data_IF_020663355946
#
_entry.id   IF_020663355946
#
_cell.length_a   1.000
_cell.length_b   1.000
_cell.length_c   1.000
_cell.angle_alpha   90.00
_cell.angle_beta   90.00
_cell.angle_gamma   90.00
#
_symmetry.space_group_name_H-M   'P 1'
#
loop_
_entity.id
_entity.type
_entity.pdbx_description
1 polymer ?
#
# COMPACT_ATOMS: atom_id res chain seq x y z
N UNK A 1 -4.27 -26.89 36.31
CA UNK A 1 -3.39 -26.09 35.99
C UNK A 1 -4.85 -25.58 34.54
N UNK A 2 -4.78 -24.19 35.15
CA UNK A 2 -5.94 -23.46 34.13
C UNK A 2 -5.48 -22.84 33.03
N UNK A 3 -5.55 -23.53 31.92
CA UNK A 3 -5.02 -23.51 30.59
C UNK A 3 -5.21 -21.98 30.20
N UNK A 4 -5.78 -21.18 30.40
CA UNK A 4 -6.16 -19.80 30.64
C UNK A 4 -5.13 -19.36 31.16
N UNK A 5 -4.62 -19.32 32.58
CA UNK A 5 -3.32 -18.89 32.69
C UNK A 5 -1.96 -19.37 32.72
N UNK A 6 -2.10 -20.50 32.29
CA UNK A 6 -0.94 -21.37 31.49
C UNK A 6 -0.29 -20.34 30.22
N UNK A 7 -1.39 -19.87 29.24
CA UNK A 7 -1.04 -19.03 28.13
C UNK A 7 -0.96 -17.68 28.30
N UNK A 8 -1.29 -17.08 29.19
CA UNK A 8 -0.52 -15.50 29.96
C UNK A 8 0.99 -15.30 30.38
N UNK A 9 0.79 -16.89 31.25
CA UNK A 9 2.18 -16.50 31.95
C UNK A 9 3.50 -16.95 31.21
N UNK A 10 3.48 -17.25 29.68
CA UNK A 10 4.26 -17.32 28.79
C UNK A 10 4.94 -16.39 27.63
N UNK A 11 6.08 -15.43 27.78
CA UNK A 11 5.90 -14.51 26.84
C UNK A 11 5.89 -14.85 25.43
N UNK A 12 5.98 -16.31 25.03
CA UNK A 12 6.08 -16.85 23.76
C UNK A 12 4.90 -16.55 22.83
N UNK A 13 3.88 -16.22 24.08
CA UNK A 13 2.54 -16.66 23.22
C UNK A 13 1.84 -14.79 23.33
N UNK A 14 2.34 -13.95 23.36
CA UNK A 14 2.04 -12.48 23.22
C UNK A 14 1.58 -12.39 21.50
N UNK A 15 1.59 -12.76 21.03
CA UNK A 15 1.19 -12.84 19.18
C UNK A 15 -0.42 -13.32 19.12
N UNK A 16 -0.94 -12.86 18.17
CA UNK A 16 -2.43 -12.53 17.54
C UNK A 16 -2.92 -13.85 17.11
N UNK A 17 -2.23 -14.74 17.24
CA UNK A 17 -2.56 -16.43 17.28
C UNK A 17 -2.67 -16.78 19.13
N UNK A 18 -2.11 -16.10 19.60
CA UNK A 18 -2.34 -17.15 21.00
C UNK A 18 -3.83 -16.09 21.80
N UNK A 19 -4.05 -15.44 21.54
CA UNK A 19 -5.23 -14.15 21.52
C UNK A 19 -6.58 -15.17 20.71
N UNK A 20 -6.30 -15.52 19.68
CA UNK A 20 -7.36 -16.24 18.87
C UNK A 20 -7.52 -17.61 19.79
N UNK A 21 -6.14 -18.28 20.09
CA UNK A 21 -6.37 -19.78 20.86
C UNK A 21 -7.35 -19.95 21.51
N UNK A 22 -7.06 -18.50 22.79
CA UNK A 22 -7.51 -18.36 23.67
C UNK A 22 -9.09 -17.83 23.80
N UNK A 23 -10.03 -16.95 22.98
CA UNK A 23 -11.28 -17.16 22.52
C UNK A 23 -11.73 -18.26 21.96
N UNK A 24 -11.10 -18.96 20.96
CA UNK A 24 -11.65 -20.03 20.31
C UNK A 24 -11.34 -21.33 21.33
N UNK A 25 -10.66 -21.49 22.61
CA UNK A 25 -10.81 -22.53 23.52
C UNK A 25 -11.97 -22.62 24.18
N UNK A 26 -12.98 -21.66 24.32
CA UNK A 26 -14.76 -21.92 24.75
C UNK A 26 -15.10 -22.59 23.85
N UNK A 27 -14.76 -23.06 22.77
CA UNK A 27 -15.71 -23.98 21.53
C UNK A 27 -14.91 -25.16 21.79
N UNK A 28 -15.88 -25.92 21.30
CA UNK A 28 -15.62 -27.29 20.77
C UNK A 28 -15.70 -27.33 19.01
N UNK A 29 -14.37 -27.23 18.91
CA UNK A 29 -13.60 -26.55 17.46
C UNK A 29 -13.78 -27.89 16.58
N UNK A 30 -14.28 -28.68 15.98
CA UNK A 30 -14.06 -29.45 14.80
C UNK A 30 -13.99 -28.92 13.68
N UNK A 31 -12.99 -29.74 12.94
CA UNK A 31 -12.01 -29.77 11.65
C UNK A 31 -13.04 -30.14 10.97
N UNK A 32 -13.71 -29.95 9.76
CA UNK A 32 -14.68 -30.67 8.64
C UNK A 32 -13.75 -29.78 7.57
N UNK A 33 -14.04 -30.99 6.51
CA UNK A 33 -13.29 -30.70 5.23
C UNK A 33 -14.22 -29.58 4.13
N UNK A 34 -13.09 -28.26 3.67
CA UNK A 34 -13.83 -27.69 3.07
C UNK A 34 -14.96 -28.07 2.18
N UNK A 35 -15.99 -27.58 2.15
CA UNK A 35 -16.86 -27.43 1.08
C UNK A 35 -17.43 -26.09 0.43
N UNK A 36 -16.84 -26.22 -0.81
CA UNK A 36 -17.01 -24.64 -1.57
C UNK A 36 -18.77 -24.54 -1.33
N UNK A 37 -18.63 -22.87 -0.42
CA UNK A 37 -20.04 -22.35 -0.22
C UNK A 37 -20.28 -21.35 -1.42
N UNK A 38 -21.60 -21.79 -2.04
CA UNK A 38 -21.61 -20.51 -3.29
C UNK A 38 -21.33 -19.26 -2.28
N UNK A 39 -21.26 -18.18 -2.82
CA UNK A 39 -20.47 -16.81 -2.26
C UNK A 39 -22.39 -16.32 -2.04
N UNK A 40 -22.76 -16.46 -3.60
CA UNK A 40 -24.73 -16.17 -3.19
C UNK A 40 -25.02 -16.87 -1.84
N UNK A 41 -24.88 -17.65 -1.34
CA UNK A 41 -25.93 -17.95 -0.45
C UNK A 41 -25.60 -17.21 1.21
N UNK A 42 -23.99 -17.27 0.67
CA UNK A 42 -23.42 -16.27 2.34
C UNK A 42 -24.38 -14.56 1.69
N UNK A 43 -24.39 -14.33 1.10
CA UNK A 43 -24.88 -13.01 0.48
C UNK A 43 -26.70 -12.80 0.78
N UNK A 44 -27.25 -14.09 0.36
CA UNK A 44 -28.83 -13.94 0.34
C UNK A 44 -29.34 -14.13 1.73
N UNK A 45 -28.07 -15.06 2.63
CA UNK A 45 -28.52 -15.06 3.83
C UNK A 45 -28.33 -13.82 4.89
N UNK A 46 -26.97 -12.95 4.56
CA UNK A 46 -26.94 -11.80 5.42
C UNK A 46 -27.83 -10.75 4.90
N UNK A 47 -28.41 -10.58 3.46
CA UNK A 47 -29.39 -9.29 3.07
C UNK A 47 -30.71 -9.62 3.54
N UNK A 48 -31.62 -11.02 4.14
CA UNK A 48 -32.01 -11.32 4.98
C UNK A 48 -32.19 -11.12 6.39
N UNK A 49 -31.21 -11.08 6.88
CA UNK A 49 -30.56 -10.51 8.33
C UNK A 49 -30.12 -9.14 8.44
N UNK A 50 -30.77 -8.18 8.02
CA UNK A 50 -30.46 -6.27 8.14
C UNK A 50 -29.55 -6.43 10.27
N UNK A 51 -28.75 -6.28 9.88
CA UNK A 51 -28.12 -6.34 11.07
C UNK A 51 -28.39 -4.48 11.18
N UNK A 52 -29.40 -3.83 12.04
CA UNK A 52 -29.97 -2.44 12.17
C UNK A 52 -28.43 -1.55 12.16
N UNK A 53 -27.95 -1.88 13.15
CA UNK A 53 -26.61 -1.34 13.94
C UNK A 53 -25.14 -1.54 13.37
N UNK A 54 -25.26 -1.84 12.37
CA UNK A 54 -23.69 -2.38 11.53
C UNK A 54 -23.08 -0.72 11.32
N UNK A 55 -22.27 -1.19 12.60
CA UNK A 55 -20.99 -0.51 12.32
C UNK A 55 -20.13 -1.51 11.78
N UNK A 56 -19.48 -0.50 10.77
CA UNK A 56 -18.45 -0.67 9.78
C UNK A 56 -17.29 -1.53 10.94
N UNK A 57 -17.06 -2.74 10.36
CA UNK A 57 -15.42 -3.21 11.23
C UNK A 57 -14.79 -2.73 10.24
N UNK A 58 -14.03 -1.66 11.55
CA UNK A 58 -12.87 -1.31 11.13
C UNK A 58 -11.77 -2.49 11.44
N UNK A 59 -11.62 -3.14 10.93
CA UNK A 59 -10.44 -3.96 10.41
C UNK A 59 -9.28 -3.26 11.11
N UNK A 60 -8.42 -3.53 11.62
CA UNK A 60 -7.08 -3.26 11.90
C UNK A 60 -5.81 -4.42 11.08
N UNK A 61 -6.25 -4.35 9.93
CA UNK A 61 -4.91 -5.10 8.90
C UNK A 61 -3.52 -4.20 8.59
N UNK A 62 -2.60 -4.60 8.94
CA UNK A 62 -1.60 -3.82 8.81
C UNK A 62 -1.03 -3.32 7.46
N UNK A 63 -1.82 -3.84 6.88
CA UNK A 63 -1.60 -2.94 5.20
C UNK A 63 -3.03 -2.21 4.68
N UNK A 64 -3.95 -1.61 5.96
CA UNK A 64 -4.89 -0.76 5.57
C UNK A 64 -4.42 0.47 5.56
N UNK A 65 -2.92 0.82 5.79
CA UNK A 65 -2.56 2.06 5.29
C UNK A 65 -1.98 2.25 3.73
N UNK A 66 -2.44 0.90 3.21
CA UNK A 66 -2.29 0.87 1.45
C UNK A 66 -4.05 1.47 0.38
N UNK A 67 -4.53 0.77 1.92
CA UNK A 67 -6.18 0.52 1.19
C UNK A 67 -6.97 2.33 1.41
N UNK A 68 -6.74 2.59 2.59
CA UNK A 68 -7.23 3.66 3.15
C UNK A 68 -6.59 5.02 2.89
N UNK A 69 -6.65 5.55 1.72
CA UNK A 69 -6.47 6.80 1.41
C UNK A 69 -7.47 7.90 1.55
N UNK A 70 -7.67 8.46 2.44
CA UNK A 70 -9.06 9.06 3.33
C UNK A 70 -9.54 9.45 2.14
N UNK A 71 -11.21 9.06 1.63
CA UNK A 71 -11.81 10.24 0.72
C UNK A 71 -12.10 11.26 1.16
N UNK A 72 -11.06 12.07 0.70
CA UNK A 72 -11.25 13.59 0.56
C UNK A 72 -11.31 13.20 -1.00
N UNK A 73 -12.84 13.86 -1.35
CA UNK A 73 -12.61 13.59 -2.73
C UNK A 73 -12.32 14.93 -3.75
N UNK A 74 -11.13 14.62 -3.59
CA UNK A 74 -10.30 15.73 -4.18
C UNK A 74 -10.08 16.07 -5.96
N UNK A 75 -11.04 16.39 -6.41
CA UNK A 75 -11.70 15.99 -7.64
C UNK A 75 -10.67 16.73 -9.16
N UNK A 76 -9.87 16.85 -8.64
CA UNK A 76 -8.33 17.38 -9.22
C UNK A 76 -7.60 16.83 -9.29
N UNK A 77 -6.95 16.46 -8.36
CA UNK A 77 -5.53 15.88 -8.07
C UNK A 77 -4.87 14.59 -7.67
N UNK A 78 -3.95 14.42 -8.51
CA UNK A 78 -3.30 13.11 -9.20
C UNK A 78 -2.45 13.33 -8.19
N UNK A 79 -1.68 11.61 -7.84
CA UNK A 79 -0.71 11.28 -7.10
C UNK A 79 0.35 10.15 -7.93
N UNK A 80 1.54 10.98 -7.96
CA UNK A 80 2.84 10.60 -8.28
C UNK A 80 3.43 9.52 -7.66
N UNK A 81 3.70 8.70 -7.26
CA UNK A 81 4.86 7.66 -6.33
C UNK A 81 5.99 7.24 -7.75
N UNK A 82 6.98 7.45 -7.46
CA UNK A 82 8.78 7.32 -8.19
C UNK A 82 9.07 6.72 -7.22
N UNK A 83 10.37 5.46 -7.96
CA UNK A 83 11.45 4.88 -7.38
C UNK A 83 12.42 4.52 -9.24
N UNK A 84 13.96 5.25 -8.25
CA UNK A 84 14.80 4.61 -9.36
C UNK A 84 15.45 3.76 -8.37
N UNK A 85 16.37 2.51 -9.65
CA UNK A 85 17.06 1.29 -9.05
C UNK A 85 18.07 1.47 -10.27
N UNK A 86 19.14 1.68 -9.71
CA UNK A 86 21.09 1.81 -10.46
C UNK A 86 21.96 0.34 -9.87
N UNK A 87 21.95 -0.66 -10.47
CA UNK A 87 22.81 -1.81 -10.20
C UNK A 87 24.20 -2.52 -11.21
N UNK A 88 24.83 -3.34 -10.92
CA UNK A 88 25.49 -3.93 -12.45
C UNK A 88 25.03 -4.70 -13.00
N UNK A 89 23.82 -4.94 -13.20
CA UNK A 89 23.30 -5.71 -13.67
C UNK A 89 21.89 -4.80 -15.32
N UNK A 90 21.86 -3.40 -14.43
CA UNK A 90 21.65 -2.38 -15.17
C UNK A 90 20.56 -1.31 -14.36
N UNK A 91 19.55 -0.59 -15.21
CA UNK A 91 19.19 0.23 -14.60
C UNK A 91 17.61 0.07 -14.32
N UNK A 92 16.74 0.48 -13.40
CA UNK A 92 15.59 0.48 -13.98
C UNK A 92 14.82 1.24 -13.31
N UNK A 93 13.22 1.87 -13.41
CA UNK A 93 12.19 3.04 -12.92
C UNK A 93 11.12 2.68 -12.66
N UNK A 94 10.94 3.16 -11.71
CA UNK A 94 9.07 2.44 -11.39
C UNK A 94 8.36 4.01 -10.94
N UNK A 95 6.99 3.97 -11.76
CA UNK A 95 5.97 4.87 -11.23
C UNK A 95 4.90 4.33 -10.84
N UNK A 96 4.33 5.24 -9.94
CA UNK A 96 3.13 4.97 -10.47
C UNK A 96 1.87 6.20 -10.18
N UNK A 97 0.88 6.35 -10.78
CA UNK A 97 0.49 7.33 -11.15
C UNK A 97 -0.81 7.08 -10.79
N UNK A 98 -1.32 8.02 -9.90
CA UNK A 98 -3.29 7.29 -9.31
C UNK A 98 -3.69 8.52 -9.10
N UNK A 99 -5.03 8.11 -10.13
CA UNK A 99 -5.77 9.48 -10.66
C UNK A 99 -6.80 9.76 -9.67
N UNK A 100 -7.50 11.08 -9.84
CA UNK A 100 -8.14 11.56 -8.50
C UNK A 100 -9.47 10.74 -8.38
N UNK A 101 -9.86 9.46 -9.19
CA UNK A 101 -10.81 8.61 -9.59
C UNK A 101 -10.70 7.23 -8.58
N UNK A 102 -8.95 7.21 -7.86
CA UNK A 102 -8.13 6.00 -7.41
C UNK A 102 -7.81 5.51 -9.05
N UNK A 103 -7.86 5.92 -9.36
CA UNK A 103 -7.41 4.14 -10.52
C UNK A 103 -5.63 4.67 -10.45
N UNK A 104 -5.37 3.64 -10.41
CA UNK A 104 -3.44 3.20 -10.45
C UNK A 104 -3.18 2.80 -11.92
N UNK A 105 -2.19 3.73 -12.24
CA UNK A 105 -1.35 3.67 -13.66
C UNK A 105 -0.25 2.84 -13.51
N UNK A 106 0.46 2.05 -13.38
CA UNK A 106 1.84 1.76 -12.97
C UNK A 106 2.83 2.08 -14.29
N UNK A 107 3.87 2.52 -14.22
CA UNK A 107 4.52 2.88 -15.33
C UNK A 107 5.86 2.00 -15.11
N UNK A 108 6.80 0.92 -15.72
CA UNK A 108 8.28 0.98 -15.27
C UNK A 108 8.36 0.80 -16.25
N UNK A 109 10.03 1.16 -16.47
CA UNK A 109 11.29 0.92 -18.07
C UNK A 109 12.80 0.73 -17.19
N UNK A 110 13.29 -0.05 -18.38
CA UNK A 110 14.46 -0.42 -18.05
C UNK A 110 15.40 0.89 -18.83
N UNK A 111 16.33 1.36 -17.98
CA UNK A 111 17.02 3.08 -18.71
C UNK A 111 18.37 2.19 -19.24
N UNK A 112 18.08 2.35 -20.80
CA UNK A 112 19.57 1.45 -21.76
C UNK A 112 20.91 2.48 -21.91
N UNK A 113 21.11 3.51 -20.83
CA UNK A 113 21.99 4.06 -20.71
C UNK A 113 22.84 4.17 -19.13
N UNK A 114 23.89 4.05 -19.10
CA UNK A 114 24.66 4.09 -17.51
C UNK A 114 24.26 5.19 -16.93
N UNK A 115 23.51 4.97 -15.80
CA UNK A 115 23.46 5.68 -14.72
C UNK A 115 23.37 5.49 -13.69
N UNK A 116 23.80 6.45 -12.25
CA UNK A 116 23.68 6.45 -11.19
C UNK A 116 22.52 6.09 -10.33
N UNK A 117 22.02 5.72 -9.22
CA UNK A 117 21.21 5.73 -8.01
C UNK A 117 20.54 6.87 -8.69
N UNK A 118 21.25 8.22 -8.38
CA UNK A 118 20.56 9.43 -8.45
C UNK A 118 19.88 9.77 -9.49
N UNK A 119 20.86 9.43 -10.37
CA UNK A 119 20.07 9.60 -11.84
C UNK A 119 19.05 8.65 -11.69
N UNK A 120 18.74 7.70 -11.60
CA UNK A 120 17.60 6.49 -11.96
C UNK A 120 16.35 6.94 -10.78
N UNK A 121 16.50 7.79 -9.61
CA UNK A 121 15.53 8.42 -9.14
C UNK A 121 14.89 9.69 -10.38
N UNK A 122 15.68 10.61 -10.48
CA UNK A 122 15.49 11.45 -11.50
C UNK A 122 14.95 11.22 -12.70
N UNK A 123 15.16 10.28 -13.44
CA UNK A 123 15.00 9.90 -14.94
C UNK A 123 13.52 9.15 -14.10
N UNK A 124 13.19 8.75 -13.19
CA UNK A 124 11.71 8.25 -12.55
C UNK A 124 10.52 9.06 -12.24
N UNK A 125 11.53 10.44 -11.61
CA UNK A 125 10.47 11.29 -11.25
C UNK A 125 10.10 11.67 -12.46
N UNK A 126 10.89 12.33 -13.22
CA UNK A 126 11.02 12.59 -14.61
C UNK A 126 9.54 12.09 -15.60
N UNK A 127 9.68 10.14 -15.65
CA UNK A 127 8.54 9.83 -16.55
C UNK A 127 7.51 10.06 -15.76
N UNK A 128 7.18 10.17 -14.83
CA UNK A 128 5.83 10.26 -14.02
C UNK A 128 5.51 11.47 -14.40
N UNK A 129 6.32 12.65 -13.99
CA UNK A 129 5.54 14.41 -14.20
C UNK A 129 5.42 14.39 -15.84
N UNK A 130 6.19 13.59 -16.72
CA UNK A 130 5.79 13.36 -17.86
C UNK A 130 4.25 12.49 -18.56
N UNK A 131 3.74 11.32 -17.69
CA UNK A 131 3.32 10.47 -17.80
C UNK A 131 1.75 11.39 -17.07
N UNK A 132 2.03 12.19 -16.19
CA UNK A 132 0.80 12.64 -15.53
C UNK A 132 0.37 14.17 -16.50
N UNK A 133 1.40 14.88 -17.20
CA UNK A 133 1.37 15.96 -18.41
C UNK A 133 0.10 15.28 -19.45
N UNK A 134 0.72 13.90 -19.83
CA UNK A 134 -0.41 13.23 -20.89
C UNK A 134 -1.69 12.53 -20.63
N UNK A 135 -1.45 12.45 -19.21
CA UNK A 135 -2.90 12.50 -18.22
C UNK A 135 -3.88 13.59 -18.01
N UNK A 136 -3.00 14.52 -18.68
CA UNK A 136 -3.87 16.02 -18.40
C UNK A 136 -3.98 16.19 -16.79
N UNK A 137 -3.38 16.09 -15.81
CA UNK A 137 -3.45 16.37 -14.72
C UNK A 137 -2.80 17.99 -14.83
N UNK A 138 -3.90 18.60 -13.80
CA UNK A 138 -4.04 19.89 -13.70
C UNK A 138 -2.82 20.07 -12.19
N UNK A 139 -3.30 19.59 -11.07
CA UNK A 139 -2.70 19.16 -9.63
C UNK A 139 -1.83 18.07 -9.72
N UNK A 140 -0.64 18.07 -9.11
CA UNK A 140 0.19 16.73 -9.11
C UNK A 140 0.47 16.85 -7.98
N UNK A 141 0.52 16.12 -6.39
CA UNK A 141 1.59 15.45 -5.79
C UNK A 141 2.21 13.96 -5.90
N UNK A 142 3.35 14.86 -5.75
CA UNK A 142 4.64 13.83 -6.07
C UNK A 142 5.62 13.33 -4.67
N UNK A 143 5.49 12.23 -4.94
CA UNK A 143 6.27 11.18 -3.74
C UNK A 143 7.30 10.46 -3.72
N UNK A 144 8.60 10.30 -3.16
CA UNK A 144 9.38 9.68 -4.14
C UNK A 144 10.41 9.33 -2.82
N UNK A 145 11.13 8.29 -1.85
CA UNK A 145 12.17 8.27 -0.83
C UNK A 145 13.65 8.49 -1.39
N UNK A 146 13.92 9.28 -2.51
CA UNK A 146 15.39 9.50 -2.18
C UNK A 146 14.69 11.49 -2.27
N UNK A 147 15.41 11.59 -0.61
CA UNK A 147 15.47 12.75 -0.09
C UNK A 147 16.49 14.19 -0.70
N UNK A 148 17.11 13.81 -1.67
CA UNK A 148 18.31 14.85 -2.83
C UNK A 148 17.22 14.98 -3.47
N UNK A 149 16.53 13.69 -4.13
CA UNK A 149 15.52 14.70 -5.73
C UNK A 149 14.03 15.44 -4.84
N UNK A 150 13.40 15.02 -3.72
CA UNK A 150 12.87 15.67 -3.17
C UNK A 150 13.41 17.06 -2.82
N UNK A 151 14.50 17.28 -1.98
CA UNK A 151 14.49 18.17 -1.71
C UNK A 151 15.48 19.32 -2.56
N UNK A 152 15.84 19.13 -4.19
CA UNK A 152 16.36 19.91 -5.10
C UNK A 152 14.81 20.12 -5.77
N UNK A 153 14.30 19.51 -5.85
CA UNK A 153 12.87 19.90 -6.63
C UNK A 153 11.72 21.27 -5.44
N UNK A 154 12.33 21.05 -4.45
CA UNK A 154 11.65 21.93 -3.40
C UNK A 154 12.57 23.07 -3.49
N UNK A 155 13.76 23.32 -4.17
CA UNK A 155 14.73 24.22 -4.14
C UNK A 155 15.39 24.46 -2.53
N UNK A 156 15.67 23.28 -2.11
CA UNK A 156 15.95 23.67 -0.93
C UNK A 156 17.33 23.24 -0.87
N UNK A 157 17.88 22.21 -1.85
CA UNK A 157 19.06 21.93 -1.42
C UNK A 157 19.52 22.31 -3.60
N UNK A 158 21.31 22.52 -3.52
CA UNK A 158 21.52 22.83 -4.93
C UNK A 158 22.76 21.77 -4.86
N UNK A 159 22.70 21.32 -6.28
CA UNK A 159 24.04 20.63 -6.79
C UNK A 159 24.84 21.47 -6.73
N UNK A 160 26.29 21.52 -6.52
CA UNK A 160 27.89 22.24 -6.95
C UNK A 160 27.92 21.29 -8.08
N UNK A 161 27.59 22.35 -9.39
CA UNK A 161 28.18 22.03 -10.61
C UNK A 161 30.25 22.67 -10.63
N UNK A 162 30.90 21.21 -10.60
CA UNK A 162 31.94 22.11 -11.20
C UNK A 162 32.05 22.21 -12.84
N UNK A 163 32.19 23.58 -12.89
CA UNK A 163 32.34 24.20 -14.21
C UNK A 163 34.14 23.57 -14.42
#
# INVERSE_FOLDING_TARGET
MDQIKYIFEKPALTGRIARWQVMLSEYDITYVTQKAIKGSALADYLANQPVDDYKSMQCEFPDESIMVLSEEYDDGKWTLLFDGTSNIMGHGIGVVLISPKKKFIPITARLCFDCTNNMAEYEACAMGVLAALESKAKVLEVYGDSALVINQLNQEWETRDKK
#
